data_IF_802074087971
#
_entry.id   IF_802074087971
#
_cell.length_a   1.000
_cell.length_b   1.000
_cell.length_c   1.000
_cell.angle_alpha   90.00
_cell.angle_beta   90.00
_cell.angle_gamma   90.00
#
_symmetry.space_group_name_H-M   'P 1'
#
loop_
_entity.id
_entity.type
_entity.pdbx_description
1 polymer ?
#
# COMPACT_ATOMS: atom_id res chain seq x y z
N UNK A 1 -11.65 -18.71 -11.74
CA UNK A 1 -10.79 -18.29 -12.54
C UNK A 1 -9.96 -17.46 -12.50
N UNK A 2 -8.53 -17.96 -12.57
CA UNK A 2 -7.15 -17.11 -12.37
C UNK A 2 -7.64 -15.73 -12.57
N UNK A 3 -7.46 -14.33 -12.28
CA UNK A 3 -7.47 -13.31 -12.89
C UNK A 3 -6.06 -12.89 -13.09
N UNK A 4 -6.05 -12.57 -14.29
CA UNK A 4 -4.67 -12.04 -15.37
C UNK A 4 -4.50 -10.69 -15.04
N UNK A 5 -3.23 -10.41 -14.63
CA UNK A 5 -2.84 -8.71 -14.63
C UNK A 5 -1.42 -9.15 -15.88
N UNK A 6 -1.34 -7.79 -16.45
CA UNK A 6 -0.40 -7.51 -17.38
C UNK A 6 1.49 -7.65 -16.52
N UNK A 7 2.04 -7.87 -17.15
CA UNK A 7 3.81 -7.78 -16.95
C UNK A 7 4.38 -6.97 -17.60
N UNK A 8 4.91 -5.65 -16.95
CA UNK A 8 5.77 -4.58 -17.56
C UNK A 8 7.17 -4.45 -17.04
N UNK A 9 8.15 -4.79 -18.05
CA UNK A 9 9.31 -4.35 -18.21
C UNK A 9 9.49 -2.91 -18.27
N UNK A 10 10.31 -2.30 -17.26
CA UNK A 10 10.34 -0.71 -17.70
C UNK A 10 11.83 -0.62 -17.30
N UNK A 11 12.95 0.36 -17.82
CA UNK A 11 13.89 0.45 -16.96
C UNK A 11 15.07 1.98 -17.74
N UNK A 12 15.82 2.42 -16.98
CA UNK A 12 16.41 3.77 -17.12
C UNK A 12 15.74 4.51 -16.26
N UNK A 13 16.22 6.01 -16.51
CA UNK A 13 16.00 7.05 -15.33
C UNK A 13 14.33 7.01 -15.12
N UNK A 14 13.68 7.51 -14.33
CA UNK A 14 12.46 7.91 -13.59
C UNK A 14 11.72 7.75 -14.37
N UNK A 15 11.96 8.99 -15.11
CA UNK A 15 10.65 9.60 -16.10
C UNK A 15 10.64 8.70 -17.54
N UNK A 16 12.02 7.63 -17.93
CA UNK A 16 11.55 6.78 -18.70
C UNK A 16 10.96 5.34 -18.68
N UNK A 17 11.33 5.19 -17.11
CA UNK A 17 10.20 4.19 -16.49
C UNK A 17 8.84 4.27 -16.38
N UNK A 18 8.71 5.76 -15.78
CA UNK A 18 7.11 6.13 -16.24
C UNK A 18 7.09 5.84 -17.03
N UNK A 19 7.46 6.29 -18.61
CA UNK A 19 6.78 6.32 -19.54
C UNK A 19 6.87 5.32 -19.99
N UNK A 20 7.29 4.13 -19.96
CA UNK A 20 7.13 2.77 -20.46
C UNK A 20 6.36 2.21 -19.74
N UNK A 21 6.28 2.31 -18.33
CA UNK A 21 4.97 2.09 -17.84
C UNK A 21 3.38 2.34 -17.98
N UNK A 22 3.49 3.93 -18.55
CA UNK A 22 2.30 4.45 -19.11
C UNK A 22 1.87 3.94 -20.39
N UNK A 23 3.03 4.14 -21.34
CA UNK A 23 2.90 3.25 -22.81
C UNK A 23 2.62 2.00 -22.82
N UNK A 24 2.69 1.38 -22.02
CA UNK A 24 2.00 -0.16 -21.95
C UNK A 24 0.67 -0.68 -20.80
N UNK A 25 0.88 0.21 -20.22
CA UNK A 25 -0.31 0.32 -19.86
C UNK A 25 -1.90 1.27 -19.68
N UNK A 26 -1.35 2.04 -20.86
CA UNK A 26 -2.77 3.21 -20.98
C UNK A 26 -4.11 3.14 -21.06
N UNK A 27 -4.26 1.98 -21.47
CA UNK A 27 -5.72 1.34 -21.01
C UNK A 27 -6.05 1.28 -20.24
N UNK A 28 -5.26 0.89 -19.06
CA UNK A 28 -5.71 0.52 -17.78
C UNK A 28 -5.36 1.55 -16.93
N UNK A 29 -4.53 2.57 -17.33
CA UNK A 29 -4.53 3.52 -16.55
C UNK A 29 -5.51 4.63 -16.58
N UNK A 30 -5.82 4.92 -18.08
CA UNK A 30 -7.25 5.89 -18.59
C UNK A 30 -8.49 5.03 -17.49
N UNK A 31 -8.78 3.81 -17.60
CA UNK A 31 -10.13 3.27 -17.23
C UNK A 31 -9.88 3.34 -15.07
N UNK A 32 -8.56 3.39 -14.67
CA UNK A 32 -8.11 3.65 -13.49
C UNK A 32 -9.04 4.88 -12.96
N UNK A 33 -8.25 6.31 -13.74
CA UNK A 33 -8.20 7.55 -13.61
C UNK A 33 -9.91 7.98 -13.82
N UNK A 34 -10.64 7.29 -14.62
CA UNK A 34 -12.10 6.88 -14.90
C UNK A 34 -13.38 6.76 -13.56
N UNK A 35 -12.39 5.63 -12.92
CA UNK A 35 -12.98 5.25 -11.99
C UNK A 35 -12.69 5.89 -10.48
N UNK A 36 -11.62 6.38 -10.49
CA UNK A 36 -11.24 7.25 -9.59
C UNK A 36 -12.07 8.93 -9.44
N UNK A 37 -12.15 9.42 -10.31
CA UNK A 37 -13.52 10.33 -11.11
C UNK A 37 -14.42 10.14 -10.37
N UNK A 38 -15.01 8.74 -10.76
CA UNK A 38 -16.62 8.66 -9.96
C UNK A 38 -16.43 8.32 -8.41
N UNK A 39 -15.18 7.06 -8.11
CA UNK A 39 -15.43 7.14 -6.62
C UNK A 39 -14.86 8.45 -5.91
N UNK A 40 -14.37 9.66 -6.37
CA UNK A 40 -14.38 11.00 -5.16
C UNK A 40 -15.75 11.62 -5.02
N UNK A 41 -16.75 11.33 -6.51
CA UNK A 41 -17.79 12.06 -6.00
C UNK A 41 -18.33 10.95 -5.10
N UNK A 42 -18.43 9.52 -5.40
CA UNK A 42 -19.52 8.79 -4.20
C UNK A 42 -18.82 8.94 -2.56
N UNK A 43 -17.97 9.19 -2.41
CA UNK A 43 -17.27 9.13 -1.20
C UNK A 43 -17.26 10.49 -0.52
N UNK A 44 -17.88 11.22 -1.25
CA UNK A 44 -18.33 12.46 -0.60
C UNK A 44 -17.35 13.28 -0.30
N UNK A 45 -15.71 13.58 -0.98
CA UNK A 45 -14.93 13.94 -0.97
C UNK A 45 -15.43 15.49 -1.92
N UNK A 46 -13.98 15.97 -1.96
CA UNK A 46 -14.53 17.56 -2.90
C UNK A 46 -14.40 16.46 -4.39
N UNK A 47 -15.35 17.40 -5.44
CA UNK A 47 -15.44 16.70 -6.94
C UNK A 47 -13.80 16.64 -7.68
N UNK A 48 -13.81 15.80 -8.35
CA UNK A 48 -12.66 15.11 -8.98
C UNK A 48 -11.78 16.20 -9.83
N UNK A 49 -12.39 17.52 -10.53
CA UNK A 49 -11.48 18.58 -10.41
C UNK A 49 -10.71 20.03 -9.12
N UNK A 50 -11.71 19.43 -8.23
CA UNK A 50 -11.10 20.65 -7.22
C UNK A 50 -10.06 19.24 -6.41
N UNK A 51 -10.11 17.98 -6.45
CA UNK A 51 -9.30 16.76 -6.20
C UNK A 51 -7.74 17.54 -7.13
N UNK A 52 -8.50 17.55 -8.18
CA UNK A 52 -6.65 17.61 -8.92
C UNK A 52 -6.42 18.99 -8.43
N UNK A 53 -7.09 20.01 -8.64
CA UNK A 53 -6.49 21.48 -7.98
C UNK A 53 -5.55 21.23 -6.44
N UNK A 54 -6.24 20.52 -5.58
CA UNK A 54 -5.66 20.31 -4.43
C UNK A 54 -4.13 19.78 -4.71
N UNK A 55 -4.38 18.51 -5.28
CA UNK A 55 -3.21 17.55 -5.48
C UNK A 55 -2.05 18.41 -5.91
N UNK A 56 -2.09 19.74 -6.29
CA UNK A 56 -1.03 20.82 -7.08
C UNK A 56 -0.04 21.32 -5.45
N UNK A 57 -0.91 20.94 -4.82
CA UNK A 57 -0.17 21.91 -3.07
C UNK A 57 0.80 20.42 -2.47
N UNK A 58 0.21 19.46 -2.71
CA UNK A 58 0.97 17.91 -2.41
C UNK A 58 1.94 17.56 -3.18
N UNK A 59 2.11 17.99 -4.28
CA UNK A 59 3.42 17.98 -5.86
C UNK A 59 4.27 19.10 -5.48
N UNK A 60 4.31 19.88 -4.69
CA UNK A 60 5.10 20.85 -4.32
C UNK A 60 6.52 20.50 -3.40
N UNK A 61 5.61 19.39 -2.20
CA UNK A 61 6.34 18.95 -1.24
C UNK A 61 7.13 17.44 -1.80
N UNK A 62 6.19 16.65 -2.67
CA UNK A 62 6.90 15.28 -2.98
C UNK A 62 8.09 16.10 -3.93
N UNK A 63 8.27 16.88 -4.91
CA UNK A 63 9.36 17.65 -5.81
C UNK A 63 9.97 18.14 -5.08
N UNK A 64 10.16 18.46 -4.06
CA UNK A 64 11.09 18.91 -3.02
C UNK A 64 11.74 17.55 -2.15
N UNK A 65 11.28 16.69 -2.05
CA UNK A 65 11.75 15.96 -1.43
C UNK A 65 12.01 14.40 -1.99
N UNK A 66 11.21 13.98 -3.01
CA UNK A 66 11.48 13.04 -4.09
C UNK A 66 11.23 13.07 -5.45
N UNK A 67 11.97 14.11 -5.77
CA UNK A 67 12.23 14.40 -7.52
C UNK A 67 12.21 13.57 -7.74
N UNK A 68 12.46 12.04 -7.77
CA UNK A 68 12.95 11.41 -8.92
C UNK A 68 11.83 10.57 -9.04
N UNK A 69 10.67 10.58 -7.59
CA UNK A 69 9.67 9.72 -7.64
C UNK A 69 8.41 10.57 -8.74
N UNK A 70 8.77 11.77 -8.63
CA UNK A 70 7.25 12.70 -9.50
C UNK A 70 8.25 12.47 -10.71
N UNK A 71 9.18 12.96 -11.42
CA UNK A 71 9.72 12.40 -12.62
C UNK A 71 8.91 11.04 -13.00
N UNK A 72 9.33 10.06 -12.22
CA UNK A 72 8.50 8.46 -12.49
C UNK A 72 6.74 8.67 -12.92
N UNK A 73 6.20 9.58 -12.18
CA UNK A 73 4.95 9.33 -12.21
C UNK A 73 4.35 10.63 -13.57
N UNK A 74 5.36 11.29 -13.77
CA UNK A 74 5.55 12.73 -14.95
C UNK A 74 5.73 11.84 -16.48
N UNK A 75 6.53 10.95 -16.22
CA UNK A 75 6.53 10.04 -17.28
C UNK A 75 5.58 8.90 -17.53
N UNK A 76 4.76 8.25 -16.27
CA UNK A 76 3.57 7.79 -16.39
C UNK A 76 2.67 8.44 -16.77
N UNK A 77 2.20 9.70 -17.05
CA UNK A 77 1.22 10.84 -17.29
C UNK A 77 1.61 10.60 -18.69
N UNK A 78 2.85 10.98 -19.19
CA UNK A 78 3.24 11.50 -20.47
C UNK A 78 2.68 10.04 -21.32
N UNK A 79 3.58 8.96 -20.81
CA UNK A 79 3.33 7.52 -21.64
C UNK A 79 1.87 6.93 -22.17
N UNK A 80 1.36 7.30 -20.73
CA UNK A 80 -0.50 7.19 -20.52
C UNK A 80 -1.59 7.86 -21.64
N UNK A 81 -0.49 9.15 -21.75
CA UNK A 81 -1.79 10.72 -23.05
C UNK A 81 -2.14 11.17 -21.86
N UNK A 82 -2.42 11.14 -20.24
CA UNK A 82 -3.10 11.43 -19.86
C UNK A 82 -2.43 12.56 -18.60
N UNK A 83 -3.06 13.93 -18.15
CA UNK A 83 -2.41 14.74 -17.32
C UNK A 83 -1.98 14.57 -16.22
N UNK A 84 -1.03 14.78 -15.96
CA UNK A 84 -0.51 14.83 -14.86
C UNK A 84 -1.33 14.84 -13.38
N UNK A 85 -1.94 16.03 -13.43
CA UNK A 85 -2.83 16.44 -12.24
C UNK A 85 -4.12 15.07 -12.19
N UNK A 86 -4.30 14.52 -13.34
CA UNK A 86 -5.45 13.31 -13.35
C UNK A 86 -4.57 12.10 -12.58
N UNK A 87 -3.76 11.94 -12.91
CA UNK A 87 -2.95 10.70 -12.00
C UNK A 87 -2.65 11.20 -10.54
N UNK A 88 -2.30 12.41 -10.35
CA UNK A 88 -1.66 12.67 -8.83
C UNK A 88 -3.32 11.81 -7.93
N UNK A 89 -3.87 12.20 -8.18
CA UNK A 89 -5.73 12.08 -7.54
C UNK A 89 -5.77 10.44 -6.92
N UNK A 90 -5.43 9.49 -7.87
CA UNK A 90 -5.67 8.18 -7.22
C UNK A 90 -4.07 8.26 -6.09
N UNK A 91 -2.89 8.72 -6.93
CA UNK A 91 -1.80 8.71 -5.62
C UNK A 91 -1.60 9.45 -4.42
N UNK A 92 -2.89 10.01 -4.25
CA UNK A 92 -3.13 11.28 -2.91
C UNK A 92 -4.48 10.63 -2.68
N UNK A 93 -5.19 9.51 -2.43
CA UNK A 93 -6.59 9.68 -2.57
C UNK A 93 -6.99 10.00 -1.28
N UNK A 94 -5.89 8.82 -0.16
CA UNK A 94 -6.28 9.39 1.33
C UNK A 94 -5.87 10.72 1.91
N UNK A 95 -4.81 11.25 1.15
CA UNK A 95 -4.52 12.87 1.42
C UNK A 95 -5.76 13.96 1.19
N UNK A 96 -6.47 13.90 -0.25
CA UNK A 96 -7.60 14.62 -0.35
C UNK A 96 -8.88 14.23 0.10
N UNK A 97 -9.36 12.98 0.54
CA UNK A 97 -10.37 12.53 1.49
C UNK A 97 -10.12 13.48 2.71
N UNK A 98 -8.80 12.65 3.35
CA UNK A 98 -8.85 13.06 4.67
C UNK A 98 -8.75 14.12 5.30
N UNK A 99 -7.87 15.56 4.53
CA UNK A 99 -7.71 16.54 4.83
C UNK A 99 -8.52 17.46 4.71
N UNK A 100 -9.74 17.51 3.71
CA UNK A 100 -10.57 18.30 3.44
C UNK A 100 -9.88 19.55 2.42
N UNK A 101 -10.59 20.76 2.13
CA UNK A 101 -9.53 21.45 1.75
C UNK A 101 -7.93 22.33 2.44
N UNK A 102 -7.25 22.17 1.89
CA UNK A 102 -5.73 22.37 2.62
C UNK A 102 -5.91 23.93 2.38
N UNK A 103 -6.80 24.79 2.16
CA UNK A 103 -6.59 25.90 2.58
C UNK A 103 -7.53 26.62 2.71
N UNK A 104 -8.58 25.86 3.64
CA UNK A 104 -9.75 26.88 4.51
C UNK A 104 -8.79 26.68 6.00
N UNK A 105 -9.32 27.93 6.74
CA UNK A 105 -9.10 28.05 7.77
C UNK A 105 -9.34 26.74 9.09
N UNK A 106 -8.82 26.25 9.25
CA UNK A 106 -8.79 24.92 10.48
C UNK A 106 -9.18 23.92 9.09
N UNK A 107 -8.46 23.81 8.37
CA UNK A 107 -8.61 22.44 7.67
C UNK A 107 -7.20 21.34 8.14
N UNK A 108 -7.43 20.52 9.03
CA UNK A 108 -7.11 19.55 10.26
C UNK A 108 -7.86 18.42 10.11
N UNK A 109 -9.02 18.41 9.99
CA UNK A 109 -9.69 17.03 10.01
C UNK A 109 -10.32 16.86 9.51
N UNK A 110 -10.76 15.33 9.19
CA UNK A 110 -10.93 14.18 8.44
C UNK A 110 -12.45 14.97 7.91
N UNK A 111 -13.03 14.82 6.68
CA UNK A 111 -14.18 14.84 6.77
C UNK A 111 -14.94 13.87 7.28
N UNK A 112 -15.84 13.86 8.44
CA UNK A 112 -16.20 12.97 9.42
C UNK A 112 -17.65 12.49 8.53
N UNK A 113 -17.91 11.28 8.63
CA UNK A 113 -19.25 10.41 8.66
C UNK A 113 -19.80 11.47 9.88
N UNK A 114 -21.49 11.19 9.67
CA UNK A 114 -22.14 11.58 11.38
C UNK A 114 -21.90 11.13 12.64
N UNK A 115 -20.76 9.91 12.84
CA UNK A 115 -20.26 9.66 13.77
C UNK A 115 -18.78 9.96 13.94
N UNK A 116 -18.19 11.08 13.38
CA UNK A 116 -17.17 11.82 13.66
C UNK A 116 -16.09 11.28 13.33
N UNK A 117 -15.89 10.10 11.80
CA UNK A 117 -14.77 8.96 11.56
C UNK A 117 -14.84 9.51 10.49
N UNK A 118 -13.69 9.25 9.60
CA UNK A 118 -13.62 9.16 8.17
C UNK A 118 -14.33 8.24 7.91
N UNK A 119 -15.03 8.47 6.44
CA UNK A 119 -15.79 7.70 5.79
C UNK A 119 -14.76 6.18 5.23
N UNK A 120 -13.63 6.64 5.35
CA UNK A 120 -12.98 5.36 5.05
C UNK A 120 -12.21 4.86 6.37
N UNK A 121 -12.34 4.91 7.60
CA UNK A 121 -12.11 3.91 9.20
C UNK A 121 -13.26 3.15 9.13
N UNK A 122 -14.10 3.02 8.16
CA UNK A 122 -14.55 1.63 8.27
C UNK A 122 -14.41 0.46 7.94
N UNK A 123 -13.43 0.71 6.86
CA UNK A 123 -13.14 -0.35 5.64
C UNK A 123 -11.77 -0.75 5.37
N UNK A 124 -11.44 -0.74 6.20
CA UNK A 124 -9.69 -0.89 6.13
C UNK A 124 -9.22 -2.60 6.61
N UNK A 125 -8.55 -3.37 6.07
CA UNK A 125 -8.79 -4.49 5.23
C UNK A 125 -6.81 -5.38 5.24
N UNK A 126 -6.01 -4.38 5.25
CA UNK A 126 -4.76 -5.13 4.50
C UNK A 126 -4.48 -5.69 5.88
N UNK A 127 -3.47 -6.57 5.68
CA UNK A 127 -2.70 -7.36 6.75
C UNK A 127 -1.44 -7.76 6.17
N UNK A 128 -0.41 -7.32 6.86
CA UNK A 128 1.01 -7.87 6.80
C UNK A 128 1.66 -8.89 7.80
N UNK A 129 2.18 -9.91 7.48
CA UNK A 129 2.92 -10.95 7.75
C UNK A 129 4.06 -11.40 7.50
N UNK A 130 5.58 -11.30 8.62
CA UNK A 130 6.72 -11.29 8.82
C UNK A 130 7.27 -12.52 9.20
N UNK A 131 7.71 -13.27 8.72
CA UNK A 131 9.03 -14.86 9.73
C UNK A 131 10.38 -14.38 9.29
N UNK A 132 10.98 -14.58 10.24
CA UNK A 132 12.60 -14.78 10.21
C UNK A 132 12.73 -16.18 11.05
N UNK A 133 13.48 -16.73 10.64
CA UNK A 133 13.98 -18.46 11.01
C UNK A 133 14.95 -18.76 10.08
N UNK A 134 15.74 -19.78 10.43
CA UNK A 134 16.95 -20.52 10.03
C UNK A 134 16.22 -20.80 8.76
N UNK A 135 16.85 -20.49 7.38
CA UNK A 135 16.67 -20.44 5.88
C UNK A 135 15.49 -20.12 5.50
N UNK A 136 14.70 -18.74 6.55
CA UNK A 136 14.09 -18.12 6.09
C UNK A 136 13.52 -16.90 6.30
N UNK A 137 13.34 -16.26 5.23
CA UNK A 137 12.96 -14.60 5.73
C UNK A 137 12.02 -14.01 4.47
N UNK A 138 10.90 -13.94 5.48
CA UNK A 138 9.46 -14.08 4.51
C UNK A 138 9.11 -12.51 4.87
N UNK A 139 8.30 -11.83 4.02
CA UNK A 139 7.00 -11.09 3.96
C UNK A 139 6.41 -10.84 2.79
N UNK A 140 5.01 -10.56 3.79
CA UNK A 140 3.71 -10.95 3.21
C UNK A 140 2.94 -10.39 3.31
N UNK A 141 1.83 -9.67 2.57
CA UNK A 141 1.10 -8.67 2.39
C UNK A 141 -0.36 -9.10 1.76
N UNK A 142 -1.55 -8.65 2.26
CA UNK A 142 -2.62 -8.90 1.35
C UNK A 142 -3.12 -7.22 0.93
N UNK A 143 -2.70 -6.59 0.33
CA UNK A 143 -3.42 -5.09 0.00
C UNK A 143 -4.80 -5.45 -0.54
N UNK A 144 -5.67 -5.23 0.85
CA UNK A 144 -7.29 -5.24 0.45
C UNK A 144 -7.14 -3.34 0.08
N UNK A 145 -8.34 -3.07 -1.02
CA UNK A 145 -8.59 -1.67 -1.75
C UNK A 145 -9.72 -1.59 -2.89
N UNK A 146 -10.08 -1.22 -3.02
CA UNK A 146 -11.26 -0.45 -3.90
C UNK A 146 -11.48 -1.65 -5.30
N UNK A 147 -12.43 -2.51 -5.30
CA UNK A 147 -12.95 -3.71 -5.96
C UNK A 147 -12.47 -3.56 -7.27
N UNK A 148 -12.94 -1.99 -7.65
CA UNK A 148 -12.47 -1.21 -8.74
C UNK A 148 -11.40 -1.44 -9.64
N UNK A 149 -10.12 -1.78 -8.65
CA UNK A 149 -8.94 -1.75 -9.16
C UNK A 149 -8.01 -3.06 -9.59
N UNK A 150 -9.19 -4.44 -9.18
CA UNK A 150 -8.79 -5.67 -8.94
C UNK A 150 -8.00 -5.95 -10.16
N UNK A 151 -9.04 -5.67 -11.86
CA UNK A 151 -8.70 -5.69 -12.69
C UNK A 151 -7.98 -4.99 -13.83
N UNK A 152 -7.24 -3.95 -12.75
CA UNK A 152 -6.37 -3.14 -13.40
C UNK A 152 -4.73 -3.45 -13.04
N UNK A 153 -4.59 -4.35 -11.78
CA UNK A 153 -3.37 -5.24 -11.57
C UNK A 153 -2.26 -5.07 -12.79
N UNK A 154 -1.05 -4.69 -12.34
CA UNK A 154 0.25 -4.43 -12.93
C UNK A 154 1.36 -5.53 -12.40
N UNK A 155 2.22 -5.95 -12.96
CA UNK A 155 3.14 -6.69 -12.08
C UNK A 155 4.22 -5.98 -12.83
N UNK A 156 5.22 -5.46 -12.01
CA UNK A 156 6.59 -4.32 -12.81
C UNK A 156 7.76 -4.46 -12.43
N UNK A 157 7.86 -5.18 -13.48
CA UNK A 157 9.75 -5.58 -13.03
C UNK A 157 10.33 -4.41 -14.00
N UNK A 158 10.79 -3.22 -13.24
CA UNK A 158 11.57 -1.91 -13.29
C UNK A 158 13.40 -2.87 -12.97
N UNK A 159 14.18 -1.90 -13.27
CA UNK A 159 15.26 -2.01 -13.42
C UNK A 159 15.77 -0.19 -13.42
N UNK A 160 16.20 0.74 -12.17
CA UNK A 160 16.44 1.75 -12.32
C UNK A 160 18.01 2.11 -13.17
N UNK A 161 17.82 3.45 -13.50
CA UNK A 161 19.18 4.10 -14.06
C UNK A 161 20.77 3.68 -12.48
N UNK A 162 20.72 3.39 -11.49
CA UNK A 162 21.61 3.36 -10.76
C UNK A 162 21.99 1.30 -10.75
N UNK A 163 21.23 0.74 -11.63
CA UNK A 163 21.04 -0.83 -11.54
C UNK A 163 19.91 -1.29 -10.57
N UNK A 164 19.48 -0.88 -9.91
CA UNK A 164 18.69 -1.66 -8.88
C UNK A 164 17.31 -2.06 -9.46
N UNK A 165 17.16 -3.36 -9.60
CA UNK A 165 15.91 -4.13 -9.82
C UNK A 165 14.80 -3.96 -8.65
N UNK A 166 13.70 -4.05 -8.96
CA UNK A 166 12.45 -4.03 -8.41
C UNK A 166 11.53 -4.54 -8.79
N UNK A 167 10.88 -5.74 -8.16
CA UNK A 167 9.13 -6.40 -8.26
C UNK A 167 8.47 -6.11 -7.81
N UNK A 168 7.24 -5.48 -8.44
CA UNK A 168 6.07 -4.89 -7.63
C UNK A 168 5.18 -5.02 -8.02
N UNK A 169 3.36 -5.05 -7.39
CA UNK A 169 2.35 -5.33 -8.32
C UNK A 169 1.80 -3.82 -7.52
N UNK A 170 0.88 -3.41 -8.59
CA UNK A 170 -0.03 -2.71 -8.16
C UNK A 170 -1.18 -2.40 -8.86
N UNK A 171 -2.20 -1.21 -9.02
CA UNK A 171 -2.90 -0.63 -9.73
C UNK A 171 -2.22 -0.19 -11.25
N UNK A 172 -2.68 -0.19 -11.86
CA UNK A 172 -1.81 0.94 -13.42
C UNK A 172 -1.46 2.13 -13.15
N UNK A 173 -2.76 2.63 -12.53
CA UNK A 173 -2.77 4.45 -12.09
C UNK A 173 -1.88 5.02 -11.12
N UNK A 174 -1.67 3.52 -10.14
CA UNK A 174 -0.60 4.19 -9.42
C UNK A 174 1.07 3.90 -9.25
N UNK A 175 1.62 4.70 -8.44
CA UNK A 175 2.98 3.94 -8.22
C UNK A 175 3.15 3.18 -7.31
N UNK A 176 4.00 2.17 -7.35
CA UNK A 176 3.79 0.65 -6.79
C UNK A 176 4.05 1.11 -5.00
N UNK A 177 3.54 0.86 -4.27
CA UNK A 177 3.37 1.05 -2.80
C UNK A 177 4.28 -0.33 -2.19
N UNK A 178 4.27 -1.40 -2.63
CA UNK A 178 4.96 -2.59 -1.93
C UNK A 178 5.69 -3.26 -3.20
N UNK A 179 6.48 -3.91 -2.64
CA UNK A 179 7.40 -5.09 -3.34
C UNK A 179 8.87 -5.36 -2.80
N UNK A 180 9.50 -6.19 -3.65
CA UNK A 180 11.47 -6.28 -3.20
C UNK A 180 11.85 -5.76 -4.30
N UNK A 181 13.33 -5.82 -3.81
CA UNK A 181 14.08 -5.28 -4.72
C UNK A 181 15.97 -5.78 -4.65
N UNK A 182 16.59 -5.75 -5.63
CA UNK A 182 17.61 -6.40 -6.10
C UNK A 182 19.02 -6.58 -4.79
N UNK A 183 18.64 -5.45 -4.11
CA UNK A 183 19.48 -5.49 -2.42
C UNK A 183 18.72 -6.62 -1.62
N UNK A 184 18.01 -7.36 -2.08
CA UNK A 184 17.24 -8.03 -0.40
C UNK A 184 16.27 -7.17 0.54
N UNK A 185 15.58 -6.21 0.14
CA UNK A 185 14.59 -5.50 0.73
C UNK A 185 13.08 -5.92 0.44
N UNK A 186 12.40 -6.12 1.04
CA UNK A 186 10.85 -6.85 0.67
C UNK A 186 10.27 -4.92 1.93
N UNK A 187 9.13 -4.36 0.90
CA UNK A 187 8.52 -3.74 1.76
C UNK A 187 7.02 -3.81 1.58
N UNK A 188 6.44 -4.00 2.82
CA UNK A 188 4.75 -3.99 3.24
C UNK A 188 4.15 -2.61 3.60
N UNK A 189 2.95 -2.69 3.75
CA UNK A 189 2.58 -1.74 4.89
C UNK A 189 0.68 -1.41 4.49
N UNK A 190 0.37 -0.95 5.59
CA UNK A 190 -0.77 -1.21 5.89
C UNK A 190 -1.45 0.78 6.33
N UNK A 191 -2.40 1.06 5.94
CA UNK A 191 -3.06 2.39 6.19
C UNK A 191 -3.06 2.23 7.77
N UNK A 192 -2.77 3.44 8.41
CA UNK A 192 -3.47 3.61 9.71
C UNK A 192 -4.05 5.14 9.55
N UNK A 193 -4.64 5.47 10.57
CA UNK A 193 -5.37 6.67 10.39
C UNK A 193 -5.01 7.48 11.82
N UNK A 194 -4.52 8.86 11.13
CA UNK A 194 -3.93 9.83 12.52
C UNK A 194 -4.62 10.83 12.50
N UNK A 195 -4.47 11.53 13.21
CA UNK A 195 -5.34 13.16 13.53
C UNK A 195 -4.69 13.93 13.43
N UNK A 196 -3.38 13.95 12.49
CA UNK A 196 -2.47 15.34 12.73
C UNK A 196 -2.21 15.14 10.65
N UNK A 197 -3.08 14.72 10.22
CA UNK A 197 -2.84 15.14 8.68
C UNK A 197 -2.67 16.70 8.43
N UNK A 198 -1.62 16.68 7.13
CA UNK A 198 -1.40 17.95 6.98
C UNK A 198 -0.91 17.85 5.40
N UNK A 199 -0.25 19.31 4.51
CA UNK A 199 0.18 19.09 3.68
C UNK A 199 1.69 19.16 4.16
N UNK A 200 2.31 18.45 2.49
CA UNK A 200 3.41 17.67 3.34
C UNK A 200 3.60 16.39 2.03
N UNK A 201 4.36 15.57 1.76
CA UNK A 201 4.80 14.33 1.27
C UNK A 201 4.07 13.43 0.69
N UNK A 202 3.36 13.09 0.06
CA UNK A 202 1.94 12.21 -0.22
C UNK A 202 2.98 10.57 0.78
N UNK A 203 1.95 10.23 0.91
CA UNK A 203 2.17 8.60 1.40
C UNK A 203 2.62 7.57 0.52
N UNK A 204 1.96 7.83 -0.69
CA UNK A 204 2.20 6.70 -2.01
C UNK A 204 3.87 6.86 -2.19
N UNK A 205 4.40 8.18 -2.54
CA UNK A 205 5.22 8.78 -3.28
C UNK A 205 6.53 8.40 -1.86
N UNK A 206 6.38 8.01 -0.65
CA UNK A 206 7.57 7.48 0.02
C UNK A 206 7.25 6.35 0.00
N UNK A 207 6.23 5.93 0.01
CA UNK A 207 6.20 3.84 0.33
C UNK A 207 6.78 3.38 -1.14
N UNK A 208 6.66 4.11 -2.75
CA UNK A 208 7.48 3.91 -3.66
C UNK A 208 8.92 4.45 -3.46
N UNK A 209 9.35 5.16 -3.16
CA UNK A 209 10.79 5.82 -2.65
C UNK A 209 11.15 4.36 -2.31
N UNK A 210 10.51 4.40 -0.99
CA UNK A 210 11.57 2.68 -0.21
C UNK A 210 11.74 2.02 -1.16
N UNK A 211 11.05 1.34 -1.95
CA UNK A 211 11.65 0.32 -3.07
C UNK A 211 12.87 0.29 -3.89
N UNK A 212 13.35 1.49 -3.90
CA UNK A 212 14.86 2.01 -3.78
C UNK A 212 15.87 1.85 -3.18
N UNK A 213 15.76 1.57 -1.71
CA UNK A 213 16.23 1.74 -0.96
C UNK A 213 17.60 0.26 -0.98
N UNK A 214 18.54 0.65 -0.62
CA UNK A 214 20.09 -0.52 -0.62
C UNK A 214 20.43 -0.69 0.98
N UNK A 215 19.52 -0.58 1.54
CA UNK A 215 19.69 -1.09 3.02
C UNK A 215 18.44 -0.67 3.68
N UNK A 216 18.21 -1.60 5.06
CA UNK A 216 17.21 -1.49 6.17
C UNK A 216 16.98 -0.25 6.73
N UNK A 217 17.95 0.43 7.05
CA UNK A 217 18.64 1.68 7.21
C UNK A 217 18.02 2.89 6.81
N UNK A 218 18.30 2.68 5.11
CA UNK A 218 18.00 3.52 4.03
C UNK A 218 16.43 3.75 3.95
N UNK A 219 15.63 2.36 3.95
CA UNK A 219 14.35 2.52 3.28
C UNK A 219 13.61 2.85 4.30
N UNK A 220 14.34 2.30 6.39
CA UNK A 220 13.66 3.49 7.34
C UNK A 220 13.50 4.84 7.27
N UNK A 221 15.04 5.68 6.93
CA UNK A 221 14.71 6.89 6.66
C UNK A 221 14.00 7.38 5.66
N UNK A 222 13.54 7.01 4.59
CA UNK A 222 12.53 7.47 3.70
C UNK A 222 11.23 7.48 4.15
N UNK A 223 10.65 5.90 4.66
CA UNK A 223 9.39 5.90 5.96
C UNK A 223 9.63 7.09 6.76
N UNK A 224 10.79 7.84 7.34
CA UNK A 224 10.36 8.58 8.37
C UNK A 224 10.88 9.79 7.99
N UNK A 225 10.87 10.02 7.22
CA UNK A 225 10.68 11.84 5.71
C UNK A 225 9.89 12.85 6.51
N UNK A 226 10.61 13.88 7.06
CA UNK A 226 10.10 14.77 7.65
C UNK A 226 9.00 15.90 7.66
N UNK A 227 8.48 15.83 6.56
CA UNK A 227 7.45 16.67 6.05
C UNK A 227 6.21 15.53 5.69
N UNK A 228 6.07 14.40 5.95
CA UNK A 228 5.13 13.65 5.65
C UNK A 228 3.36 13.89 5.61
N UNK A 229 2.31 14.07 5.04
CA UNK A 229 1.50 14.66 4.54
C UNK A 229 0.53 14.06 5.58
N UNK A 230 0.68 12.95 5.99
CA UNK A 230 -0.19 11.59 6.80
C UNK A 230 0.86 10.76 7.32
N UNK A 231 -0.03 9.78 8.14
CA UNK A 231 0.68 8.48 8.51
C UNK A 231 0.85 7.00 7.78
N UNK A 232 1.57 6.38 7.67
CA UNK A 232 1.03 4.59 7.28
C UNK A 232 2.05 3.87 8.42
N UNK A 233 1.61 2.58 8.40
CA UNK A 233 2.76 1.32 8.60
C UNK A 233 3.60 1.34 7.37
N UNK A 234 4.43 0.51 7.55
CA UNK A 234 5.53 0.32 7.22
C UNK A 234 6.36 -1.00 7.43
N UNK A 235 5.89 -1.91 6.69
CA UNK A 235 6.63 -3.47 7.27
C UNK A 235 7.64 -3.96 6.29
N UNK A 236 9.29 -3.97 7.04
CA UNK A 236 10.49 -3.99 6.43
C UNK A 236 11.61 -4.94 7.10
N UNK A 237 11.85 -5.78 5.57
CA UNK A 237 12.19 -7.01 5.89
C UNK A 237 13.96 -7.16 5.34
N UNK A 238 14.67 -7.35 5.72
CA UNK A 238 16.36 -7.31 4.90
C UNK A 238 16.79 -8.77 4.52
N UNK A 239 17.56 -9.17 3.94
CA UNK A 239 17.89 -10.10 3.68
C UNK A 239 19.29 -10.96 4.90
N UNK A 240 19.60 -9.72 5.78
CA UNK A 240 19.97 -9.92 7.09
C UNK A 240 19.28 -10.86 7.97
N UNK A 241 17.78 -11.10 7.56
CA UNK A 241 16.80 -10.93 8.83
C UNK A 241 16.32 -10.26 9.91
N UNK A 242 16.82 -8.98 9.59
CA UNK A 242 16.07 -7.87 10.57
C UNK A 242 14.51 -7.71 9.73
N UNK A 243 13.62 -7.74 10.87
CA UNK A 243 12.34 -7.23 10.52
C UNK A 243 12.49 -6.12 11.38
N UNK A 244 11.32 -4.67 10.86
CA UNK A 244 10.45 -3.77 10.89
C UNK A 244 9.26 -3.71 11.15
N UNK A 245 8.99 -3.14 12.06
CA UNK A 245 7.36 -2.56 11.74
C UNK A 245 7.93 -0.72 12.31
N UNK A 246 7.28 -0.04 11.25
CA UNK A 246 7.75 1.31 11.62
C UNK A 246 6.04 2.16 11.19
N UNK A 247 5.70 2.86 12.49
CA UNK A 247 4.30 2.97 12.74
C UNK A 247 4.94 4.99 12.40
N UNK A 248 3.85 5.19 11.80
CA UNK A 248 3.98 6.61 11.59
C UNK A 248 2.47 7.24 11.42
N UNK A 249 2.90 8.55 11.95
CA UNK A 249 1.89 9.64 11.59
C UNK A 249 2.31 11.06 10.95
N UNK A 250 1.43 11.98 10.50
CA UNK A 250 2.28 13.29 9.55
C UNK A 250 3.51 13.84 10.96
N UNK A 251 3.61 13.74 12.23
CA UNK A 251 4.34 14.30 12.60
C UNK A 251 5.25 13.22 13.38
N UNK A 252 4.68 12.13 14.39
CA UNK A 252 5.11 11.01 14.73
C UNK A 252 5.81 10.24 14.66
N UNK A 253 6.62 9.26 15.10
CA UNK A 253 6.56 7.69 14.77
C UNK A 253 7.23 6.96 15.66
N UNK A 254 7.20 5.63 15.38
CA UNK A 254 7.38 4.52 16.43
C UNK A 254 8.62 3.43 15.15
N UNK A 255 9.18 2.94 15.68
CA UNK A 255 10.31 2.10 15.27
C UNK A 255 10.24 0.91 15.86
N UNK A 256 9.28 -0.29 15.81
CA UNK A 256 9.54 -1.90 16.18
C UNK A 256 10.46 -2.66 15.62
N UNK A 257 11.39 -2.84 16.70
CA UNK A 257 12.30 -4.25 15.83
C UNK A 257 11.49 -5.46 16.12
N UNK A 258 10.86 -5.91 14.97
CA UNK A 258 9.81 -6.84 15.76
C UNK A 258 10.51 -8.53 15.71
N UNK A 259 11.83 -8.40 15.63
CA UNK A 259 12.29 -10.02 16.19
C UNK A 259 12.43 -10.78 15.13
N UNK A 260 11.49 -12.06 15.43
CA UNK A 260 11.30 -13.34 14.72
C UNK A 260 9.81 -13.40 13.77
N UNK A 261 9.48 -12.93 13.93
CA UNK A 261 7.73 -12.43 13.73
C UNK A 261 7.25 -10.89 13.39
N UNK A 262 6.17 -10.60 12.86
CA UNK A 262 5.27 -9.58 12.34
C UNK A 262 3.79 -10.12 12.13
N UNK A 263 3.16 -9.45 12.77
CA UNK A 263 1.81 -9.07 12.10
C UNK A 263 0.77 -7.96 12.60
N UNK A 264 0.63 -6.99 11.23
CA UNK A 264 -0.03 -6.12 11.69
C UNK A 264 -1.05 -5.77 10.65
N UNK A 265 -2.06 -4.67 10.98
CA UNK A 265 -2.91 -4.59 10.19
C UNK A 265 -3.40 -3.13 9.96
N UNK A 266 -4.54 -2.22 10.52
CA UNK A 266 -4.84 -1.10 9.97
C UNK A 266 -5.22 -0.23 11.43
N UNK A 267 -4.32 -0.44 12.51
CA UNK A 267 -4.37 0.61 13.55
C UNK A 267 -2.92 -0.01 14.32
N UNK A 268 -2.45 1.65 15.13
CA UNK A 268 -1.07 1.45 15.71
C UNK A 268 -1.45 0.05 16.92
N UNK A 269 -0.47 0.00 16.89
CA UNK A 269 0.20 -1.02 18.21
C UNK A 269 1.03 -0.42 18.79
N UNK A 270 2.17 0.29 18.50
CA UNK A 270 3.06 0.56 19.72
C UNK A 270 2.28 2.18 20.19
N UNK A 271 2.13 1.96 22.03
CA UNK A 271 2.04 2.88 22.81
C UNK A 271 1.67 4.20 22.29
N UNK A 272 3.48 4.60 22.09
CA UNK A 272 3.71 5.95 21.77
C UNK A 272 2.90 6.70 20.74
N UNK A 273 2.26 5.77 19.72
CA UNK A 273 1.12 6.81 18.73
C UNK A 273 -0.20 6.24 18.87
N UNK A 274 -0.45 5.66 20.08
CA UNK A 274 -2.15 6.26 20.68
C UNK A 274 -2.55 7.49 20.84
N UNK A 275 -2.14 8.26 21.16
CA UNK A 275 -2.69 9.33 21.01
C UNK A 275 -2.48 10.28 19.46
N UNK A 276 -2.15 9.54 18.54
CA UNK A 276 -2.19 10.00 17.32
C UNK A 276 -3.11 9.01 16.45
N UNK A 277 -4.07 7.92 17.42
CA UNK A 277 -4.97 7.15 16.47
C UNK A 277 -6.25 8.19 16.28
N UNK A 278 -6.94 8.37 15.23
CA UNK A 278 -8.43 8.81 15.65
C UNK A 278 -9.62 8.03 16.03
N UNK A 279 -9.61 6.58 15.33
CA UNK A 279 -9.89 5.59 15.68
C UNK A 279 -10.19 4.26 15.26
N UNK A 280 -10.19 2.81 14.93
CA UNK A 280 -10.02 1.93 14.27
C UNK A 280 -11.42 1.20 14.30
N UNK A 281 -11.52 0.13 13.33
CA UNK A 281 -12.55 -0.25 13.24
C UNK A 281 -12.30 -1.92 14.25
N UNK A 282 -13.45 -2.52 14.70
CA UNK A 282 -13.16 -3.99 15.53
C UNK A 282 -12.79 -4.81 14.96
N UNK A 283 -13.08 -4.45 13.31
CA UNK A 283 -12.58 -5.41 12.03
C UNK A 283 -10.92 -5.69 12.56
N UNK A 284 -10.12 -4.26 12.48
CA UNK A 284 -8.93 -4.51 12.29
C UNK A 284 -8.66 -5.41 13.11
N UNK A 285 -8.72 -4.93 14.84
CA UNK A 285 -8.06 -5.63 16.15
C UNK A 285 -8.07 -7.05 16.04
N UNK A 286 -9.49 -7.68 15.40
CA UNK A 286 -9.90 -8.77 15.09
C UNK A 286 -9.11 -9.75 14.29
N UNK A 287 -8.85 -9.11 13.07
CA UNK A 287 -7.55 -9.36 12.44
C UNK A 287 -6.35 -9.46 12.43
N UNK A 288 -5.74 -8.59 13.70
CA UNK A 288 -4.36 -8.68 13.72
C UNK A 288 -4.43 -10.02 15.11
N UNK A 289 -5.40 -9.60 16.13
CA UNK A 289 -5.37 -10.52 17.09
C UNK A 289 -5.47 -12.68 16.15
N UNK A 290 -6.38 -12.67 15.14
CA UNK A 290 -6.48 -13.67 14.69
C UNK A 290 -5.22 -14.58 13.71
N UNK A 291 -4.67 -13.18 13.02
CA UNK A 291 -3.81 -13.64 12.30
C UNK A 291 -2.48 -13.87 13.66
N UNK A 292 -1.96 -13.26 14.58
CA UNK A 292 -0.64 -13.17 15.54
C UNK A 292 -1.23 -15.36 16.03
N UNK A 293 -2.63 -15.23 16.45
CA UNK A 293 -2.93 -16.97 16.83
C UNK A 293 -2.58 -17.41 16.37
N UNK A 294 -3.17 -17.53 14.54
CA UNK A 294 -2.58 -18.51 13.63
C UNK A 294 -1.26 -18.95 13.31
N UNK A 295 -0.52 -17.46 13.44
CA UNK A 295 1.32 -17.57 13.05
C UNK A 295 1.30 -17.98 14.50
N UNK A 296 1.10 -18.37 15.55
CA UNK A 296 1.94 -18.41 16.83
C UNK A 296 1.49 -20.06 17.31
N UNK A 297 -0.09 -20.26 16.99
CA UNK A 297 -0.41 -22.45 17.25
C UNK A 297 0.60 -22.73 15.60
N UNK A 298 1.05 -22.45 14.51
CA UNK A 298 1.53 -22.93 13.17
C UNK A 298 3.07 -22.73 13.64
N UNK A 299 3.34 -21.66 13.72
CA UNK A 299 4.97 -21.96 14.21
C UNK A 299 5.36 -23.25 15.43
N UNK A 300 4.35 -23.29 16.71
CA UNK A 300 4.25 -23.91 17.44
C UNK A 300 4.33 -25.35 16.80
N UNK A 301 3.44 -25.79 16.25
CA UNK A 301 3.66 -27.15 15.32
C UNK A 301 4.59 -27.61 14.64
N UNK A 302 5.46 -26.17 14.36
CA UNK A 302 6.13 -26.88 13.49
C UNK A 302 5.91 -26.86 11.81
N UNK A 303 4.73 -26.04 11.78
CA UNK A 303 4.27 -25.81 10.23
C UNK A 303 5.31 -25.33 9.35
N UNK A 304 5.21 -25.67 8.21
CA UNK A 304 6.03 -25.00 6.76
C UNK A 304 6.07 -23.29 7.20
N UNK A 305 6.96 -22.75 7.58
CA UNK A 305 6.30 -21.02 7.39
C UNK A 305 5.87 -20.65 6.07
N UNK A 306 6.22 -20.55 4.62
CA UNK A 306 5.90 -20.16 3.58
C UNK A 306 4.05 -20.53 3.48
N UNK A 307 4.25 -21.87 3.82
CA UNK A 307 2.56 -22.77 3.79
C UNK A 307 1.52 -21.96 4.92
N UNK A 308 2.15 -21.65 6.00
CA UNK A 308 1.38 -21.32 7.31
C UNK A 308 0.82 -19.95 6.94
N UNK A 309 1.53 -19.16 6.10
CA UNK A 309 1.74 -17.73 5.79
C UNK A 309 0.50 -17.82 4.69
N UNK A 310 0.75 -18.58 3.51
CA UNK A 310 -0.47 -18.65 2.72
C UNK A 310 -1.62 -18.63 3.21
N UNK A 311 -1.66 -19.37 4.44
CA UNK A 311 -3.01 -20.65 4.90
C UNK A 311 -3.46 -18.94 5.55
N UNK A 312 -2.59 -18.16 6.26
CA UNK A 312 -3.50 -16.99 6.96
C UNK A 312 -3.92 -16.43 5.84
N UNK A 313 -3.13 -15.76 5.38
CA UNK A 313 -3.58 -14.83 3.90
C UNK A 313 -5.01 -15.00 3.27
N UNK A 314 -5.39 -16.37 3.43
CA UNK A 314 -6.98 -17.65 3.11
C UNK A 314 -7.77 -17.06 4.38
N UNK A 315 -7.89 -16.62 5.25
CA UNK A 315 -8.43 -16.99 6.12
C UNK A 315 -9.51 -16.08 6.12
N UNK A 316 -10.81 -16.73 6.78
CA UNK A 316 -12.42 -16.19 6.32
C UNK A 316 -13.09 -16.00 7.75
N UNK A 317 -12.45 -16.14 8.47
CA UNK A 317 -12.63 -16.07 9.77
C UNK A 317 -13.18 -14.31 9.77
N UNK A 318 -14.31 -14.34 10.70
CA UNK A 318 -15.51 -13.10 10.39
C UNK A 318 -15.64 -12.84 9.28
N UNK A 319 -15.76 -13.33 7.85
CA UNK A 319 -16.28 -13.38 6.38
C UNK A 319 -18.08 -12.35 6.58
N UNK A 320 -18.75 -13.34 7.26
CA UNK A 320 -19.90 -12.49 7.38
C UNK A 320 -20.16 -11.07 7.93
N UNK A 321 -18.92 -10.79 8.72
CA UNK A 321 -19.28 -9.33 8.81
C UNK A 321 -18.56 -8.37 8.41
N UNK A 322 -17.90 -8.45 6.90
CA UNK A 322 -16.48 -7.83 6.51
C UNK A 322 -15.01 -8.04 6.97
N UNK A 323 -14.63 -8.47 7.91
CA UNK A 323 -13.73 -8.53 8.73
C UNK A 323 -12.66 -9.78 8.78
N UNK A 324 -12.61 -10.35 7.54
CA UNK A 324 -11.69 -11.38 7.13
C UNK A 324 -10.31 -11.20 6.75
N UNK A 325 -9.58 -11.80 6.94
CA UNK A 325 -7.76 -11.54 6.43
C UNK A 325 -7.79 -11.48 4.53
N UNK A 326 -8.70 -12.68 4.25
CA UNK A 326 -8.96 -12.57 3.42
C UNK A 326 -10.44 -11.72 2.88
N UNK A 327 -10.41 -10.43 2.61
CA UNK A 327 -11.36 -9.62 1.80
C UNK A 327 -12.09 -10.20 0.81
N UNK A 328 -13.88 -9.87 1.03
CA UNK A 328 -14.34 -10.05 -0.32
C UNK A 328 -15.24 -8.75 0.04
N UNK A 329 -15.45 -8.58 -1.84
CA UNK A 329 -16.86 -7.41 -1.73
C UNK A 329 -18.17 -7.46 -1.16
N UNK A 330 -18.30 -6.77 -0.15
CA UNK A 330 -19.98 -6.46 0.43
C UNK A 330 -21.01 -6.05 -0.79
N UNK A 331 -21.60 -7.38 -0.80
CA UNK A 331 -22.81 -6.79 -1.98
C UNK A 331 -24.21 -6.06 -1.62
N UNK A 332 -24.13 -5.51 -0.45
CA UNK A 332 -24.67 -4.26 0.04
C UNK A 332 -24.00 -3.46 0.06
N UNK A 333 -22.99 -2.80 -0.24
CA UNK A 333 -22.50 -1.63 -0.44
C UNK A 333 -22.35 -1.28 -2.10
N UNK A 334 -22.29 -0.15 -2.21
CA UNK A 334 -22.40 0.23 -3.49
C UNK A 334 -20.68 -0.23 -4.29
N UNK A 335 -21.25 -0.26 -5.65
CA UNK A 335 -20.47 -1.17 -6.35
C UNK A 335 -18.92 -0.09 -6.55
N UNK A 336 -19.04 0.99 -6.52
CA UNK A 336 -17.59 2.17 -6.48
C UNK A 336 -17.30 2.12 -4.61
N UNK A 337 -17.87 1.52 -4.17
CA UNK A 337 -17.27 1.59 -2.36
C UNK A 337 -16.99 0.77 -2.14
N UNK A 338 -16.92 -0.42 -2.60
CA UNK A 338 -16.51 -1.96 -2.16
C UNK A 338 -15.28 -2.08 -2.10
N UNK A 339 -14.68 -2.94 -1.28
CA UNK A 339 -13.37 -3.30 -1.03
C UNK A 339 -13.04 -5.00 -1.09
N UNK A 340 -11.76 -4.83 -1.50
CA UNK A 340 -11.68 -6.50 -1.72
C UNK A 340 -10.12 -6.89 -1.47
N UNK A 341 -9.40 -7.82 -1.02
CA UNK A 341 -8.69 -7.99 -1.37
C UNK A 341 -7.93 -7.63 -3.04
N UNK A 342 -7.29 -7.09 -3.21
CA UNK A 342 -6.93 -6.53 -5.14
C UNK A 342 -5.39 -7.43 -5.36
N UNK A 343 -4.92 -7.69 -4.28
CA UNK A 343 -3.70 -8.70 -4.16
C UNK A 343 -3.25 -9.08 -3.27
N UNK A 344 -2.53 -10.17 -3.82
CA UNK A 344 -1.79 -11.30 -2.18
C UNK A 344 -0.45 -11.17 -2.81
N UNK A 345 0.63 -11.19 -1.94
CA UNK A 345 1.96 -11.46 -2.25
C UNK A 345 3.26 -11.70 -0.88
N UNK A 346 3.81 -12.68 -0.69
CA UNK A 346 4.63 -13.42 -0.14
C UNK A 346 6.17 -13.13 -0.58
N UNK A 347 7.15 -12.21 -0.08
CA UNK A 347 8.20 -11.54 -1.10
C UNK A 347 9.24 -12.94 -0.03
N UNK A 348 10.04 -13.58 -0.63
CA UNK A 348 11.36 -14.08 -0.05
C UNK A 348 12.27 -13.65 -0.25
N UNK A 349 12.96 -12.83 0.29
CA UNK A 349 13.86 -11.99 0.28
C UNK A 349 15.47 -12.77 -0.05
N UNK A 350 15.51 -13.58 0.73
CA UNK A 350 16.92 -14.62 0.64
C UNK A 350 16.89 -14.84 -0.63
N UNK A 351 15.69 -15.72 -1.94
CA UNK A 351 15.47 -16.34 -2.57
C UNK A 351 15.35 -15.13 -3.94
N UNK A 352 15.34 -13.75 -3.59
CA UNK A 352 14.60 -13.12 -4.14
C UNK A 352 13.66 -12.83 -5.02
N UNK A 353 12.44 -13.80 -5.01
CA UNK A 353 11.54 -14.01 -5.44
C UNK A 353 10.35 -13.65 -4.75
N UNK A 354 8.44 -13.72 -5.37
CA UNK A 354 7.29 -13.47 -4.94
C UNK A 354 6.69 -14.68 -5.21
N UNK A 355 5.50 -15.21 -4.20
CA UNK A 355 4.11 -15.95 -4.90
C UNK A 355 3.36 -14.72 -4.68
N UNK A 356 2.52 -14.40 -6.03
CA UNK A 356 1.47 -13.65 -5.69
C UNK A 356 0.25 -14.21 -6.57
N UNK A 357 -0.64 -13.34 -6.31
CA UNK A 357 -1.93 -13.45 -6.87
C UNK A 357 -2.23 -12.15 -7.43
N UNK A 358 -3.48 -11.70 -8.24
CA UNK A 358 -4.20 -10.60 -8.19
C UNK A 358 -5.92 -10.97 -7.48
N UNK A 359 -6.27 -10.45 -6.83
CA UNK A 359 -7.48 -10.90 -6.39
C UNK A 359 -7.51 -11.53 -5.11
N UNK A 360 -8.42 -12.24 -4.49
CA UNK A 360 -8.60 -12.90 -3.28
C UNK A 360 -7.64 -14.44 -3.47
N UNK A 361 -7.03 -14.15 -2.45
CA UNK A 361 -5.85 -15.25 -2.59
C UNK A 361 -6.61 -16.76 -2.53
N UNK A 362 -7.83 -16.93 -2.04
CA UNK A 362 -9.04 -18.24 -1.77
C UNK A 362 -9.19 -18.64 -2.92
N UNK A 363 -9.18 -17.43 -3.99
CA UNK A 363 -10.29 -17.91 -5.65
C UNK A 363 -9.49 -18.20 -6.45
N UNK A 364 -7.98 -17.37 -6.13
CA UNK A 364 -6.86 -17.56 -6.88
C UNK A 364 -5.41 -18.22 -6.66
N UNK A 365 -5.20 -18.79 -7.91
CA UNK A 365 -3.84 -19.15 -7.60
C UNK A 365 -2.44 -18.25 -7.69
N UNK A 366 -1.62 -18.32 -6.57
CA UNK A 366 -0.40 -17.67 -6.71
C UNK A 366 0.36 -17.93 -7.70
N UNK A 367 1.36 -17.37 -8.61
CA UNK A 367 2.45 -17.70 -9.25
C UNK A 367 3.71 -17.02 -8.15
N UNK A 368 4.89 -18.37 -8.69
CA UNK A 368 6.32 -17.69 -8.19
C UNK A 368 6.76 -16.95 -9.07
N UNK A 369 7.37 -15.92 -8.76
CA UNK A 369 7.98 -14.84 -9.63
C UNK A 369 9.77 -14.65 -9.21
N UNK A 370 10.44 -14.77 -10.05
CA UNK A 370 11.88 -14.09 -9.90
C UNK A 370 12.07 -12.60 -10.07
N UNK A 371 12.53 -11.98 -9.27
CA UNK A 371 13.32 -10.30 -9.69
C UNK A 371 14.20 -10.53 -10.88
#
# INVERSE_FOLDING_TARGET
MNRSYIEIEAKGSPREIGRQIGEAARELIVAGVAYYETWHESMGGPSFAQAEHQSLAYLSYAQQALPRVVEELEGMAEGALVPLTKLLVPNLGEELTCNGDPGAPGAGGPHASPDGLPRFAHNEHCTSIGIVREGTRLLAHNEDWWAGDVDKNVLLRLTTDDGTRILAMTAACLLPPTGINSHGIATGGNTVYGNDYRLGVPNNFIRRSMLEARSLEEAGKRALLRDRARGSNHSLIDAGGRLWDIETSATAHAVIEAGDRLVHTNHFTAPEMAPYEISTSAGTRRRLERAGRLLDEGLARGDEPRALIATILRDHDGRDQAISICSHPDESVPVGERETTTASMIWDVEALTVELCAGPPCENERRLVSL
#
